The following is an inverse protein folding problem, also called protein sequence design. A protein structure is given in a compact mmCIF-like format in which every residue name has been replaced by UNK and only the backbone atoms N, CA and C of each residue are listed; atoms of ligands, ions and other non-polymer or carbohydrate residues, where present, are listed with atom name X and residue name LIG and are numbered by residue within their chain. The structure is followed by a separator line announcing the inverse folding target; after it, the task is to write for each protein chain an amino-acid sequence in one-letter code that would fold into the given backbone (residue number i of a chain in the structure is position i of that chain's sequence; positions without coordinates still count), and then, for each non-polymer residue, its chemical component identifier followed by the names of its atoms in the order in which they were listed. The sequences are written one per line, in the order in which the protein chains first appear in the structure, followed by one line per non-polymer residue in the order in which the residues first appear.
data_IF_417452715291
#
_entry.id   IF_417452715291
#
_cell.length_a   1.000
_cell.length_b   1.000
_cell.length_c   1.000
_cell.angle_alpha   90.00
_cell.angle_beta   90.00
_cell.angle_gamma   90.00
#
_symmetry.space_group_name_H-M   'P 1'
#
loop_
_entity.id
_entity.type
_entity.pdbx_description
1 polymer ?
2 water ?
#
# COMPACT_ATOMS: atom_id res chain seq x y z
N UNK A 1 -9.52 -1.05 1.07
CA UNK A 1 -10.13 0.26 0.92
C UNK A 1 -9.58 0.99 -0.30
N UNK A 2 -9.89 0.46 -1.49
CA UNK A 2 -9.53 1.13 -2.73
C UNK A 2 -10.40 0.62 -3.87
N UNK A 3 -10.57 1.46 -4.88
CA UNK A 3 -11.31 1.09 -6.08
C UNK A 3 -10.79 1.88 -7.26
N UNK A 4 -10.76 1.24 -8.42
CA UNK A 4 -10.36 1.91 -9.65
C UNK A 4 -11.61 2.29 -10.42
N UNK A 5 -11.53 3.33 -11.27
CA UNK A 5 -12.70 3.75 -12.04
C UNK A 5 -13.28 2.63 -12.91
N UNK A 6 -12.41 1.79 -13.48
CA UNK A 6 -12.86 0.62 -14.24
C UNK A 6 -12.38 -0.68 -13.60
N UNK A 7 -11.06 -0.85 -13.54
CA UNK A 7 -10.48 -2.08 -13.03
C UNK A 7 -9.05 -1.90 -12.54
N UNK A 8 -8.66 -2.79 -11.62
CA UNK A 8 -7.28 -2.94 -11.19
C UNK A 8 -6.50 -3.79 -12.23
N UNK A 9 -5.34 -3.30 -12.67
CA UNK A 9 -4.50 -4.04 -13.63
C UNK A 9 -3.22 -4.57 -12.99
N UNK A 10 -2.91 -4.10 -11.79
CA UNK A 10 -1.64 -4.45 -11.17
C UNK A 10 -1.60 -4.20 -9.69
N UNK A 11 -0.49 -4.58 -9.06
CA UNK A 11 -0.36 -4.56 -7.61
C UNK A 11 1.09 -4.23 -7.23
N UNK A 12 1.26 -3.27 -6.33
CA UNK A 12 2.58 -2.82 -5.86
C UNK A 12 2.52 -2.36 -4.41
N UNK A 13 3.68 -2.02 -3.86
CA UNK A 13 3.76 -1.52 -2.50
C UNK A 13 5.04 -0.72 -2.29
N UNK A 14 4.97 0.26 -1.39
CA UNK A 14 6.16 0.94 -0.92
C UNK A 14 6.99 -0.01 -0.06
N UNK A 15 8.20 0.41 0.27
CA UNK A 15 9.04 -0.39 1.14
C UNK A 15 8.74 -0.13 2.62
N UNK A 16 8.98 -1.15 3.44
CA UNK A 16 8.74 -1.05 4.88
C UNK A 16 9.51 0.12 5.53
N UNK A 17 8.86 0.80 6.47
CA UNK A 17 9.48 1.88 7.22
C UNK A 17 9.23 1.55 8.66
N UNK A 18 10.11 1.99 9.55
CA UNK A 18 9.83 1.82 10.97
C UNK A 18 8.92 2.95 11.47
N UNK A 19 7.87 2.58 12.19
CA UNK A 19 7.04 3.56 12.88
C UNK A 19 7.62 3.83 14.28
N UNK A 20 8.08 5.06 14.52
CA UNK A 20 8.78 5.39 15.75
C UNK A 20 7.96 5.27 17.02
N UNK A 21 6.65 5.39 16.89
CA UNK A 21 5.77 5.35 18.05
C UNK A 21 5.22 3.95 18.28
N UNK A 22 4.88 3.28 17.18
CA UNK A 22 4.30 1.95 17.27
C UNK A 22 5.39 0.91 17.44
N UNK A 23 6.63 1.30 17.11
CA UNK A 23 7.78 0.40 17.15
C UNK A 23 7.52 -0.86 16.32
N UNK A 24 6.99 -0.64 15.12
CA UNK A 24 6.60 -1.70 14.21
C UNK A 24 6.69 -1.16 12.79
N UNK A 25 7.07 -2.02 11.85
CA UNK A 25 7.24 -1.60 10.46
C UNK A 25 5.93 -1.61 9.68
N UNK A 26 5.77 -0.63 8.79
CA UNK A 26 4.58 -0.56 7.94
C UNK A 26 4.98 -0.23 6.51
N UNK A 27 4.11 -0.59 5.57
CA UNK A 27 4.26 -0.13 4.20
C UNK A 27 2.88 0.07 3.61
N UNK A 28 2.83 0.72 2.46
CA UNK A 28 1.57 1.05 1.81
C UNK A 28 1.35 0.17 0.58
N UNK A 29 0.20 -0.49 0.51
CA UNK A 29 -0.13 -1.31 -0.66
C UNK A 29 -0.96 -0.53 -1.66
N UNK A 30 -0.47 -0.47 -2.89
CA UNK A 30 -1.12 0.32 -3.94
C UNK A 30 -1.59 -0.59 -5.06
N UNK A 31 -2.84 -0.44 -5.48
CA UNK A 31 -3.26 -1.12 -6.70
C UNK A 31 -2.95 -0.20 -7.87
N UNK A 32 -2.56 -0.78 -9.01
CA UNK A 32 -2.40 -0.01 -10.23
C UNK A 32 -3.71 -0.11 -11.02
N UNK A 33 -4.25 1.03 -11.45
CA UNK A 33 -5.52 1.04 -12.19
C UNK A 33 -5.29 0.92 -13.69
N UNK A 34 -6.28 0.39 -14.41
CA UNK A 34 -6.21 0.28 -15.87
C UNK A 34 -5.90 1.61 -16.51
N UNK A 35 -6.43 2.67 -15.91
CA UNK A 35 -6.29 4.03 -16.46
C UNK A 35 -4.91 4.66 -16.20
N UNK A 36 -4.08 3.97 -15.43
CA UNK A 36 -2.71 4.42 -15.21
C UNK A 36 -2.48 4.96 -13.81
N UNK A 37 -3.56 5.21 -13.08
CA UNK A 37 -3.44 5.74 -11.72
C UNK A 37 -3.10 4.65 -10.72
N UNK A 38 -2.68 5.06 -9.53
CA UNK A 38 -2.49 4.15 -8.42
C UNK A 38 -3.45 4.53 -7.31
N UNK A 39 -3.88 3.54 -6.54
CA UNK A 39 -4.77 3.83 -5.42
C UNK A 39 -4.21 3.16 -4.18
N UNK A 40 -4.20 3.90 -3.08
CA UNK A 40 -3.69 3.42 -1.79
C UNK A 40 -4.78 2.52 -1.21
N UNK A 41 -4.49 1.22 -1.05
CA UNK A 41 -5.51 0.24 -0.64
C UNK A 41 -5.50 -0.14 0.83
N UNK A 42 -4.30 -0.42 1.35
CA UNK A 42 -4.15 -0.73 2.77
C UNK A 42 -2.77 -0.38 3.28
N UNK A 43 -2.66 -0.36 4.60
CA UNK A 43 -1.38 -0.27 5.27
C UNK A 43 -1.06 -1.67 5.73
N UNK A 44 0.09 -2.19 5.29
CA UNK A 44 0.53 -3.50 5.76
C UNK A 44 1.52 -3.33 6.90
N UNK A 45 1.27 -4.03 8.01
CA UNK A 45 2.17 -3.95 9.16
C UNK A 45 3.06 -5.19 9.23
N UNK A 46 4.35 -4.97 9.51
CA UNK A 46 5.33 -6.03 9.49
C UNK A 46 5.92 -6.33 10.85
N UNK A 47 7.22 -6.60 10.89
CA UNK A 47 7.91 -6.93 12.15
C UNK A 47 8.29 -5.70 13.00
N UNK A 48 8.84 -5.96 14.18
CA UNK A 48 9.15 -4.90 15.13
C UNK A 48 10.39 -4.07 14.81
N UNK A 49 10.48 -2.91 15.46
CA UNK A 49 11.60 -1.99 15.31
C UNK A 49 11.62 -0.95 16.42
#
# INVERSE_FOLDING_TARGET
ACQCPDAISGWTHTDYQCHGLENKMYRHVYAICMNGTQVYCRTEWGSSC
#
